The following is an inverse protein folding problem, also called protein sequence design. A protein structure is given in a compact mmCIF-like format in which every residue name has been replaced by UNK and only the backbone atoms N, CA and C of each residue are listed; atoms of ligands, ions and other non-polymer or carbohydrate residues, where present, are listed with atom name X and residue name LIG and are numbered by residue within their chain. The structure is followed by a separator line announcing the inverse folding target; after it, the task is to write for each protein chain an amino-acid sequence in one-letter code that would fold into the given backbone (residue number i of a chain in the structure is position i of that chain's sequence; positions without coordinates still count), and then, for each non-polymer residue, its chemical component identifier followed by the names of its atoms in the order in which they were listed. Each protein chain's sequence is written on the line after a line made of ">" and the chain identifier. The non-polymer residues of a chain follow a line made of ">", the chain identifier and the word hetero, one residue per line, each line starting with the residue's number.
data_IF_327964995395
#
_entry.id   IF_327964995395
#
_cell.length_a   1.000
_cell.length_b   1.000
_cell.length_c   1.000
_cell.angle_alpha   90.00
_cell.angle_beta   90.00
_cell.angle_gamma   90.00
#
_symmetry.space_group_name_H-M   'P 1'
#
loop_
_entity.id
_entity.type
_entity.pdbx_description
1 polymer ?
#
# COMPACT_ATOMS: atom_id res chain seq x y z
N UNK A 1 16.64 -52.42 -14.98
CA UNK A 1 16.95 -51.22 -14.28
C UNK A 1 16.45 -49.77 -14.95
N UNK A 2 17.00 -49.82 -16.33
CA UNK A 2 16.85 -48.54 -17.15
C UNK A 2 15.52 -47.77 -16.97
N UNK A 3 14.38 -48.82 -17.21
CA UNK A 3 12.94 -48.26 -17.25
C UNK A 3 12.72 -47.58 -15.89
N UNK A 4 13.50 -48.27 -14.76
CA UNK A 4 12.92 -47.71 -13.05
C UNK A 4 14.11 -46.17 -13.08
N UNK A 5 14.70 -45.89 -13.71
CA UNK A 5 15.74 -44.93 -13.91
C UNK A 5 14.53 -43.90 -14.36
N UNK A 6 14.04 -44.34 -15.34
CA UNK A 6 13.24 -42.77 -16.16
C UNK A 6 12.02 -42.51 -15.56
N UNK A 7 11.72 -43.69 -14.57
CA UNK A 7 10.30 -43.57 -13.59
C UNK A 7 10.76 -42.40 -13.01
N UNK A 8 12.16 -42.75 -12.15
CA UNK A 8 12.66 -41.64 -11.44
C UNK A 8 12.95 -40.33 -11.44
N UNK A 9 12.93 -40.11 -12.96
CA UNK A 9 13.41 -39.07 -13.66
C UNK A 9 12.32 -38.23 -13.48
N UNK A 10 10.94 -38.70 -14.16
CA UNK A 10 9.70 -38.37 -14.59
C UNK A 10 9.22 -37.67 -13.21
N UNK A 11 9.05 -38.29 -12.13
CA UNK A 11 9.21 -38.13 -10.70
C UNK A 11 9.59 -36.79 -10.19
N UNK A 12 11.03 -36.78 -10.23
CA UNK A 12 11.67 -35.48 -10.52
C UNK A 12 10.78 -34.44 -11.05
N UNK A 13 10.88 -34.35 -12.46
CA UNK A 13 9.93 -33.49 -13.01
C UNK A 13 8.47 -32.87 -12.60
N UNK A 14 8.13 -33.81 -11.90
CA UNK A 14 6.88 -33.69 -11.54
C UNK A 14 6.53 -32.64 -9.92
N UNK A 15 7.65 -32.86 -9.52
CA UNK A 15 7.73 -31.85 -8.19
C UNK A 15 8.87 -30.65 -8.07
N UNK A 16 8.82 -30.40 -9.39
CA UNK A 16 9.16 -29.12 -9.70
C UNK A 16 8.13 -28.21 -9.28
N UNK A 17 7.96 -27.89 -7.73
CA UNK A 17 7.12 -27.23 -7.51
C UNK A 17 7.40 -25.84 -8.28
N UNK A 18 5.96 -25.15 -9.11
CA UNK A 18 6.51 -23.87 -10.24
C UNK A 18 5.99 -22.63 -8.96
N UNK A 19 7.23 -22.47 -8.29
CA UNK A 19 7.10 -21.12 -7.41
C UNK A 19 7.28 -19.98 -8.32
N UNK A 20 6.61 -20.38 -8.97
CA UNK A 20 6.57 -18.71 -10.28
C UNK A 20 5.72 -17.72 -9.38
N UNK A 21 6.49 -16.98 -8.78
CA UNK A 21 6.32 -15.31 -7.89
C UNK A 21 5.46 -15.04 -9.34
N UNK A 22 4.48 -14.56 -9.28
CA UNK A 22 3.38 -13.94 -10.01
C UNK A 22 3.91 -12.55 -10.64
N UNK A 23 4.35 -12.20 -11.82
CA UNK A 23 4.71 -11.11 -12.40
C UNK A 23 4.13 -9.97 -12.19
N UNK A 24 4.36 -8.69 -12.09
CA UNK A 24 3.34 -8.06 -11.77
C UNK A 24 3.05 -7.29 -12.82
N UNK A 25 1.85 -7.12 -12.78
CA UNK A 25 0.64 -6.75 -14.31
C UNK A 25 1.19 -5.47 -14.42
N UNK A 26 1.48 -4.86 -15.48
CA UNK A 26 1.78 -3.47 -16.23
C UNK A 26 0.25 -2.89 -15.67
N UNK A 27 0.48 -1.37 -15.14
CA UNK A 27 -1.02 -0.39 -15.30
C UNK A 27 -0.81 0.50 -14.30
N UNK A 28 -1.99 1.35 -14.04
CA UNK A 28 -2.05 2.49 -13.21
C UNK A 28 -2.94 2.07 -12.45
N UNK A 29 -2.67 2.20 -11.21
CA UNK A 29 -3.34 2.33 -10.19
C UNK A 29 -3.52 3.13 -8.84
N UNK A 30 -4.89 3.41 -7.89
CA UNK A 30 -4.80 4.40 -7.32
C UNK A 30 -5.53 3.79 -5.88
N UNK A 31 -4.72 4.78 -4.96
CA UNK A 31 -5.53 4.43 -3.48
C UNK A 31 -6.43 5.14 -2.97
N UNK A 32 -7.43 4.33 -2.70
CA UNK A 32 -9.27 4.76 -1.77
C UNK A 32 -8.79 4.58 -0.51
N UNK A 33 -8.34 6.09 0.55
CA UNK A 33 -7.96 5.46 2.04
C UNK A 33 -9.56 6.13 2.25
N UNK A 34 -10.39 6.85 2.39
CA UNK A 34 -11.74 7.08 2.94
C UNK A 34 -12.46 6.18 3.19
N UNK A 35 -12.95 6.21 4.39
CA UNK A 35 -14.06 5.51 5.36
C UNK A 35 -15.87 5.45 4.05
N UNK A 36 -15.74 6.48 3.60
CA UNK A 36 -17.00 6.09 2.59
C UNK A 36 -16.53 6.30 0.83
N UNK A 37 -16.44 5.05 0.49
CA UNK A 37 -16.42 4.97 -1.05
C UNK A 37 -17.32 5.49 -2.03
N UNK A 38 -16.88 6.71 -2.53
CA UNK A 38 -17.96 7.49 -3.71
C UNK A 38 -16.91 8.02 -4.71
N UNK A 39 -17.38 7.21 -6.50
CA UNK A 39 -17.12 8.18 -7.08
C UNK A 39 -17.61 9.17 -8.11
N UNK A 40 -17.61 10.51 -7.15
CA UNK A 40 -17.74 12.07 -8.17
C UNK A 40 -17.27 11.54 -9.43
N UNK A 41 -17.62 12.71 -10.49
CA UNK A 41 -17.37 12.73 -11.81
C UNK A 41 -15.58 12.79 -11.61
N UNK A 42 -15.14 13.97 -10.42
CA UNK A 42 -13.63 13.96 -10.70
C UNK A 42 -12.76 13.20 -10.87
N UNK A 43 -13.64 12.35 -9.86
CA UNK A 43 -12.74 10.81 -9.56
C UNK A 43 -12.86 9.84 -10.60
N UNK A 44 -13.83 9.80 -11.06
CA UNK A 44 -14.02 9.23 -12.53
C UNK A 44 -13.76 9.55 -13.78
N UNK A 45 -13.47 10.84 -14.02
CA UNK A 45 -12.38 11.56 -15.20
C UNK A 45 -10.86 11.41 -14.72
N UNK A 46 -10.58 11.47 -13.06
CA UNK A 46 -9.02 10.98 -13.30
C UNK A 46 -8.96 9.75 -13.65
N UNK A 47 -9.32 8.72 -12.95
CA UNK A 47 -9.32 7.25 -12.90
C UNK A 47 -9.25 7.20 -14.77
N UNK A 48 -10.51 7.64 -15.77
CA UNK A 48 -10.33 7.31 -17.29
C UNK A 48 -9.19 8.07 -17.74
N UNK A 49 -8.80 9.53 -17.40
CA UNK A 49 -7.92 9.96 -18.15
C UNK A 49 -6.32 9.64 -18.00
N UNK A 50 -6.55 8.62 -16.55
CA UNK A 50 -5.24 7.97 -16.54
C UNK A 50 -4.97 6.57 -16.49
N UNK A 51 -5.82 6.26 -17.14
CA UNK A 51 -6.04 4.33 -17.61
C UNK A 51 -5.81 3.64 -16.43
N UNK A 52 -6.45 4.25 -14.89
CA UNK A 52 -6.80 3.43 -13.56
C UNK A 52 -7.37 2.46 -13.86
N UNK A 53 -6.98 0.75 -13.60
CA UNK A 53 -7.79 -0.11 -13.73
C UNK A 53 -7.58 -0.97 -12.48
N UNK A 54 -7.22 -0.35 -10.95
CA UNK A 54 -6.99 -1.27 -10.54
C UNK A 54 -7.22 0.53 -8.81
N UNK A 55 -8.23 -0.12 -7.77
CA UNK A 55 -8.36 0.33 -6.77
C UNK A 55 -8.10 -0.43 -5.92
N UNK A 56 -7.07 0.20 -4.84
CA UNK A 56 -6.69 -0.18 -3.43
C UNK A 56 -7.73 0.17 -2.42
N UNK A 57 -8.83 -0.06 -2.07
CA UNK A 57 -9.61 0.25 -1.25
C UNK A 57 -9.74 -0.12 0.10
N UNK A 58 -9.45 0.83 1.24
CA UNK A 58 -9.36 0.80 2.43
C UNK A 58 -10.90 0.32 2.93
N UNK A 59 -11.03 -1.13 2.98
CA UNK A 59 -11.79 -1.89 4.10
C UNK A 59 -12.43 -1.66 5.22
N UNK A 60 -11.20 -1.46 5.45
CA UNK A 60 -11.49 -1.42 7.69
C UNK A 60 -10.03 -1.96 7.94
N UNK A 61 -9.82 -0.84 9.16
CA UNK A 61 -8.46 -1.12 9.96
C UNK A 61 -9.08 -2.32 10.84
N UNK A 62 -7.98 -2.84 11.51
CA UNK A 62 -8.17 -3.62 12.90
C UNK A 62 -6.60 -3.26 14.03
N UNK A 63 -8.12 -2.67 14.62
CA UNK A 63 -7.33 -2.07 16.18
C UNK A 63 -7.35 -3.21 17.28
N UNK A 64 -6.04 -3.01 18.03
CA UNK A 64 -6.29 -3.49 19.54
C UNK A 64 -7.41 -2.53 20.43
N UNK A 65 -8.19 -3.53 21.41
CA UNK A 65 -9.21 -3.17 22.27
C UNK A 65 -9.37 -4.10 23.08
N UNK A 66 -8.91 -3.63 24.10
CA UNK A 66 -9.05 -5.10 25.29
C UNK A 66 -8.30 -6.01 24.52
N UNK A 67 -6.94 -5.88 24.74
CA UNK A 67 -5.76 -7.15 24.24
C UNK A 67 -6.13 -7.55 23.13
N UNK A 68 -7.47 -7.12 22.20
CA UNK A 68 -8.32 -7.90 21.15
C UNK A 68 -7.98 -7.33 19.75
N UNK A 69 -7.62 -8.14 18.60
CA UNK A 69 -7.67 -7.02 17.27
C UNK A 69 -9.14 -7.46 17.03
N UNK A 70 -9.74 -6.11 16.59
CA UNK A 70 -11.49 -5.84 16.49
C UNK A 70 -11.55 -4.72 15.31
N UNK A 71 -12.14 -5.10 14.07
CA UNK A 71 -12.56 -4.25 12.93
C UNK A 71 -12.77 -3.01 13.51
N UNK A 72 -12.22 -1.90 12.61
CA UNK A 72 -12.74 -0.56 12.60
C UNK A 72 -12.95 0.44 11.53
N UNK A 73 -13.24 1.37 11.67
CA UNK A 73 -13.44 2.36 10.52
C UNK A 73 -13.92 1.75 8.90
N UNK A 74 -14.57 0.85 9.09
CA UNK A 74 -15.29 0.24 7.87
C UNK A 74 -15.85 0.83 7.21
N UNK A 75 -15.29 0.75 5.91
CA UNK A 75 -15.69 1.29 4.24
C UNK A 75 -17.28 1.28 4.34
N UNK A 76 -18.25 2.16 3.87
CA UNK A 76 -19.37 2.27 3.31
C UNK A 76 -19.36 2.42 1.87
N UNK A 77 -19.63 1.81 1.29
CA UNK A 77 -19.90 2.26 0.00
C UNK A 77 -21.45 3.21 -0.39
N UNK A 78 -20.74 3.98 -1.13
CA UNK A 78 -21.97 5.25 -1.44
C UNK A 78 -22.90 5.16 -3.37
N UNK A 79 -21.23 4.52 -4.27
CA UNK A 79 -21.61 4.45 -5.00
C UNK A 79 -20.71 2.73 -5.68
N UNK A 80 -21.69 2.65 -6.86
CA UNK A 80 -21.23 1.08 -7.31
C UNK A 80 -19.69 1.76 -8.21
N UNK A 81 -18.80 0.17 -8.01
CA UNK A 81 -17.58 0.31 -8.59
C UNK A 81 -17.66 -0.30 -9.91
N UNK A 82 -17.32 0.69 -11.53
CA UNK A 82 -17.44 0.03 -12.64
C UNK A 82 -16.74 -1.45 -12.43
N UNK A 83 -17.27 -2.20 -13.39
CA UNK A 83 -16.98 -3.22 -14.24
C UNK A 83 -15.22 -3.47 -14.40
N UNK A 84 -15.03 -2.40 -15.05
CA UNK A 84 -13.49 -2.44 -15.86
C UNK A 84 -12.46 -2.29 -14.29
N UNK A 85 -13.42 -1.61 -13.51
CA UNK A 85 -12.00 -1.38 -12.58
C UNK A 85 -11.73 -2.69 -11.15
N UNK A 86 -10.70 -3.39 -11.26
CA UNK A 86 -10.28 -4.87 -10.12
C UNK A 86 -10.24 -3.68 -8.84
N UNK A 87 -10.93 -4.28 -7.93
CA UNK A 87 -11.05 -4.42 -6.79
C UNK A 87 -9.87 -4.54 -5.92
N UNK A 88 -8.51 -4.13 -4.88
CA UNK A 88 -7.82 -5.07 -3.94
C UNK A 88 -8.17 -4.43 -2.81
N UNK A 89 -8.99 -5.28 -1.65
CA UNK A 89 -9.52 -4.76 -0.62
C UNK A 89 -8.22 -4.98 0.21
N UNK A 90 -7.73 -3.13 0.73
CA UNK A 90 -6.82 -3.21 1.71
C UNK A 90 -7.02 -3.08 3.15
N UNK A 91 -6.26 -3.42 4.04
CA UNK A 91 -6.74 -3.78 5.14
C UNK A 91 -5.35 -3.00 6.32
N UNK A 92 -6.16 -1.96 6.74
CA UNK A 92 -4.80 -1.07 7.81
C UNK A 92 -4.86 -2.22 9.05
N UNK A 93 -3.18 -2.96 9.35
CA UNK A 93 -3.36 -3.37 11.16
C UNK A 93 -2.08 -2.65 11.90
N UNK A 94 -3.10 -2.41 12.74
CA UNK A 94 -2.01 -1.73 13.75
C UNK A 94 -0.93 -2.31 14.08
N UNK A 95 0.06 -1.64 14.16
CA UNK A 95 1.63 -2.80 14.81
C UNK A 95 1.31 -3.50 16.14
N UNK A 96 0.06 -2.70 17.13
CA UNK A 96 0.22 -3.18 18.59
C UNK A 96 -0.91 -4.69 17.94
N UNK A 97 -1.48 -4.72 17.21
CA UNK A 97 -2.49 -6.21 17.01
C UNK A 97 -1.43 -7.51 16.90
N UNK A 98 -0.49 -6.93 16.16
CA UNK A 98 0.57 -8.14 16.18
C UNK A 98 1.16 -8.61 17.22
N UNK A 99 1.00 -7.92 18.57
CA UNK A 99 1.71 -8.05 20.10
C UNK A 99 0.25 -9.69 20.67
N UNK A 100 -0.42 -9.51 19.87
CA UNK A 100 -1.95 -10.21 19.96
C UNK A 100 -1.45 -11.70 19.75
N UNK A 101 -1.78 -12.74 20.51
CA UNK A 101 -1.20 -13.93 19.84
C UNK A 101 -2.86 -14.91 19.12
N UNK A 102 -3.68 -14.38 18.70
CA UNK A 102 -4.87 -14.51 17.96
C UNK A 102 -4.76 -15.23 16.67
N UNK A 103 -4.13 -16.17 17.03
CA UNK A 103 -4.08 -17.33 15.75
C UNK A 103 -5.50 -17.37 14.74
N UNK A 104 -6.57 -16.67 15.57
CA UNK A 104 -7.20 -16.80 14.55
C UNK A 104 -7.65 -15.68 13.35
N UNK A 105 -7.15 -14.36 13.57
CA UNK A 105 -6.84 -13.39 13.45
C UNK A 105 -6.70 -13.18 11.61
N UNK A 106 -6.00 -14.12 10.95
CA UNK A 106 -6.06 -14.03 9.48
C UNK A 106 -7.75 -14.69 8.67
N UNK A 107 -8.10 -15.86 9.88
CA UNK A 107 -9.43 -16.20 9.09
C UNK A 107 -10.71 -15.13 9.32
N UNK A 108 -10.12 -14.44 10.28
CA UNK A 108 -11.63 -13.04 10.52
C UNK A 108 -11.36 -12.15 9.75
N UNK A 109 -10.09 -11.89 9.22
CA UNK A 109 -10.11 -11.02 8.06
C UNK A 109 -10.70 -11.78 6.95
N UNK A 110 -10.17 -12.49 6.17
CA UNK A 110 -10.31 -12.88 5.31
C UNK A 110 -12.09 -13.28 4.88
N UNK A 111 -12.92 -14.12 5.79
CA UNK A 111 -14.04 -14.16 5.86
C UNK A 111 -14.58 -12.71 6.43
N UNK A 112 -14.33 -11.44 6.80
CA UNK A 112 -14.84 -10.52 6.77
C UNK A 112 -15.00 -9.94 5.57
N UNK A 113 -13.96 -9.83 4.41
CA UNK A 113 -13.47 -9.61 3.31
C UNK A 113 -14.50 -10.04 2.85
N UNK A 114 -14.59 -11.62 2.38
CA UNK A 114 -15.82 -12.60 1.68
C UNK A 114 -17.23 -11.72 1.56
N UNK A 115 -17.73 -11.51 2.90
CA UNK A 115 -18.87 -11.33 3.57
C UNK A 115 -19.00 -9.44 3.28
N UNK A 116 -17.87 -8.58 2.99
CA UNK A 116 -17.99 -7.62 2.62
C UNK A 116 -18.28 -7.25 0.73
N UNK A 117 -17.62 -8.08 0.30
CA UNK A 117 -18.06 -8.17 -0.95
C UNK A 117 -19.12 -8.82 -1.54
N UNK A 118 -19.65 -9.82 -0.57
CA UNK A 118 -20.77 -10.32 -1.13
C UNK A 118 -22.58 -9.56 -0.79
N UNK A 119 -22.20 -9.11 0.54
CA UNK A 119 -23.36 -7.94 0.54
C UNK A 119 -23.09 -6.36 -0.25
N UNK A 120 -22.05 -6.10 -0.84
CA UNK A 120 -21.76 -4.77 -1.71
C UNK A 120 -21.92 -5.07 -3.05
N UNK A 121 -22.15 -6.46 -3.66
CA UNK A 121 -21.76 -6.99 -4.50
C UNK A 121 -20.49 -6.71 -5.51
N UNK A 122 -19.59 -6.72 -4.60
CA UNK A 122 -18.09 -6.25 -5.19
C UNK A 122 -17.29 -7.66 -6.26
N UNK A 123 -17.70 -7.91 -7.24
CA UNK A 123 -17.26 -8.68 -8.18
C UNK A 123 -16.02 -8.56 -8.28
N UNK A 124 -14.53 -9.33 -9.08
CA UNK A 124 -13.38 -8.94 -9.40
C UNK A 124 -12.21 -8.51 -8.39
N UNK A 125 -12.49 -9.83 -7.51
CA UNK A 125 -11.83 -9.09 -6.38
C UNK A 125 -10.55 -10.38 -6.70
N UNK A 126 -9.58 -10.50 -7.19
CA UNK A 126 -8.81 -11.57 -7.28
C UNK A 126 -7.53 -11.45 -6.55
N UNK A 127 -7.13 -10.41 -5.57
CA UNK A 127 -6.06 -10.28 -4.43
C UNK A 127 -6.68 -8.95 -3.48
N UNK A 128 -6.41 -9.20 -2.02
CA UNK A 128 -6.19 -8.16 -0.80
C UNK A 128 -5.29 -8.05 -0.75
N UNK A 129 -4.40 -6.72 0.33
CA UNK A 129 -3.29 -6.23 0.24
C UNK A 129 -3.73 -5.77 1.89
N UNK A 130 -2.62 -6.73 2.84
CA UNK A 130 -2.28 -6.33 4.27
C UNK A 130 -1.26 -4.77 4.30
N UNK A 131 -1.96 -4.09 4.75
CA UNK A 131 -1.43 -2.80 5.45
C UNK A 131 -0.41 -2.58 6.95
N UNK A 132 0.48 -2.85 6.73
CA UNK A 132 0.96 -2.70 8.95
C UNK A 132 2.34 -2.23 8.53
N UNK A 133 2.40 -1.44 9.65
CA UNK A 133 3.62 -0.70 10.33
C UNK A 133 4.42 -1.41 11.39
N UNK A 134 4.56 -2.60 10.70
CA UNK A 134 5.17 -3.97 12.32
C UNK A 134 6.79 -3.39 11.75
N UNK A 135 7.04 -3.76 13.18
CA UNK A 135 8.09 -3.50 13.60
C UNK A 135 9.28 -4.45 13.96
N UNK A 136 10.71 -4.23 14.30
CA UNK A 136 11.45 -5.68 14.90
C UNK A 136 10.98 -6.44 16.06
N UNK A 137 10.45 -5.93 17.07
CA UNK A 137 9.59 -6.21 17.71
C UNK A 137 8.39 -7.22 17.58
N UNK A 138 7.47 -7.17 16.51
CA UNK A 138 6.65 -7.22 15.95
C UNK A 138 6.69 -8.29 15.22
N UNK A 139 7.67 -8.50 14.12
CA UNK A 139 8.08 -9.10 12.85
C UNK A 139 7.67 -10.52 12.73
N UNK A 140 8.37 -10.85 14.05
CA UNK A 140 7.90 -12.57 14.04
C UNK A 140 6.48 -13.00 13.49
N UNK A 141 5.49 -12.29 14.62
CA UNK A 141 4.30 -12.55 14.68
C UNK A 141 3.54 -11.73 13.49
N UNK A 142 4.06 -10.90 13.36
CA UNK A 142 3.79 -10.36 11.52
C UNK A 142 3.56 -11.59 10.28
N UNK A 143 5.10 -12.13 10.38
CA UNK A 143 5.68 -12.98 9.42
C UNK A 143 4.68 -14.41 9.42
N UNK A 144 4.03 -14.48 10.59
CA UNK A 144 3.43 -15.88 10.88
C UNK A 144 1.63 -15.78 10.56
N UNK A 145 1.49 -14.40 10.69
CA UNK A 145 0.14 -13.81 10.48
C UNK A 145 0.19 -14.02 8.81
N UNK A 146 1.20 -13.49 8.09
CA UNK A 146 0.84 -13.82 6.55
C UNK A 146 1.17 -14.87 6.21
N UNK A 147 1.88 -15.49 6.74
CA UNK A 147 1.90 -17.04 6.03
C UNK A 147 0.83 -17.66 6.47
N UNK A 148 0.15 -17.67 7.03
CA UNK A 148 -1.78 -18.11 7.64
C UNK A 148 -2.42 -17.89 7.04
N UNK A 149 -2.38 -16.12 6.27
CA UNK A 149 -3.43 -15.55 5.48
C UNK A 149 -3.26 -16.07 3.72
N UNK A 150 -2.14 -16.30 4.03
CA UNK A 150 -1.48 -16.73 2.27
C UNK A 150 -2.00 -18.17 2.30
N UNK A 151 -1.86 -19.08 2.79
CA UNK A 151 -2.74 -20.30 2.88
C UNK A 151 -4.12 -20.18 2.73
N UNK A 152 -4.59 -19.47 3.67
CA UNK A 152 -5.79 -18.93 3.55
C UNK A 152 -6.38 -18.69 1.95
N UNK A 153 -5.27 -17.73 1.70
CA UNK A 153 -5.59 -16.77 0.27
C UNK A 153 -5.57 -17.76 -1.11
N UNK A 154 -4.82 -18.80 -0.71
CA UNK A 154 -4.80 -19.99 -1.92
C UNK A 154 -5.98 -20.48 -1.93
N UNK A 155 -6.24 -21.09 -0.65
CA UNK A 155 -7.67 -21.60 -0.85
C UNK A 155 -8.67 -21.03 -1.75
N UNK A 156 -8.36 -19.84 -1.64
CA UNK A 156 -10.00 -19.60 -1.99
C UNK A 156 -9.17 -18.97 -3.49
N UNK A 157 -8.44 -18.94 -4.00
CA UNK A 157 -7.65 -18.67 -5.05
C UNK A 157 -7.85 -17.32 -5.44
N UNK A 158 -7.38 -16.83 -4.21
CA UNK A 158 -7.08 -15.14 -4.18
C UNK A 158 -5.77 -14.51 -3.62
N UNK A 159 -4.68 -13.89 -4.81
CA UNK A 159 -3.34 -13.14 -4.41
C UNK A 159 -3.69 -12.72 -3.09
N UNK A 160 -2.56 -12.86 -2.80
CA UNK A 160 -1.78 -11.62 -1.31
C UNK A 160 -0.69 -10.78 -1.27
N UNK A 161 -1.38 -9.23 -1.40
CA UNK A 161 -0.33 -8.26 -1.39
C UNK A 161 0.35 -8.03 0.18
N UNK A 162 1.30 -7.07 0.25
CA UNK A 162 1.40 -6.74 1.23
C UNK A 162 1.82 -5.35 0.97
N UNK A 163 1.90 -3.92 1.68
CA UNK A 163 3.11 -3.20 2.03
C UNK A 163 4.15 -3.12 2.37
N UNK A 164 5.29 -2.70 1.98
CA UNK A 164 6.28 -2.56 2.29
C UNK A 164 6.65 -1.07 2.50
N UNK A 165 7.43 -0.96 3.56
CA UNK A 165 7.98 0.48 4.23
C UNK A 165 9.54 0.30 3.99
N UNK A 166 10.21 1.67 4.17
CA UNK A 166 11.65 1.60 2.99
C UNK A 166 12.15 0.79 3.95
N UNK A 167 11.88 1.28 5.23
CA UNK A 167 13.19 0.63 6.63
C UNK A 167 13.06 -0.91 6.67
N UNK A 168 11.97 -1.71 6.11
CA UNK A 168 11.48 -3.17 6.15
C UNK A 168 12.22 -3.88 4.73
N UNK A 169 12.76 -3.08 3.73
CA UNK A 169 13.33 -3.64 2.33
C UNK A 169 14.79 -4.54 3.35
N UNK A 170 15.52 -3.88 4.34
CA UNK A 170 16.38 -4.94 5.26
C UNK A 170 15.50 -5.87 5.46
N UNK A 171 14.63 -6.04 6.16
CA UNK A 171 14.32 -7.21 6.76
C UNK A 171 13.93 -8.31 6.46
N UNK A 172 13.20 -9.68 7.16
CA UNK A 172 12.44 -10.67 6.70
C UNK A 172 11.32 -10.75 5.60
N UNK A 173 11.45 -10.85 4.25
CA UNK A 173 9.85 -10.70 3.32
C UNK A 173 8.97 -11.51 4.21
N UNK A 174 7.90 -11.03 3.76
CA UNK A 174 6.84 -12.01 4.69
C UNK A 174 5.85 -12.48 2.92
N UNK A 175 5.34 -13.14 3.58
CA UNK A 175 4.67 -14.56 2.58
C UNK A 175 3.92 -14.01 1.98
N UNK A 176 4.05 -13.51 0.45
CA UNK A 176 2.82 -12.92 -0.15
C UNK A 176 3.28 -13.19 -1.53
N UNK A 177 2.02 -12.60 -2.81
CA UNK A 177 2.55 -12.91 -3.97
C UNK A 177 3.54 -11.55 -4.71
N UNK A 178 3.51 -10.25 -4.05
CA UNK A 178 3.83 -9.32 -4.16
C UNK A 178 3.75 -8.22 -2.66
N UNK A 179 4.39 -7.24 -3.03
CA UNK A 179 4.71 -6.22 -2.36
C UNK A 179 4.39 -4.77 -2.96
N UNK A 180 4.06 -3.39 -2.10
CA UNK A 180 3.84 -2.47 -2.66
C UNK A 180 4.55 -1.50 -1.82
N UNK A 181 5.96 -0.70 -2.69
CA UNK A 181 6.98 0.02 -1.92
C UNK A 181 6.38 1.34 -1.59
N UNK A 182 5.85 1.64 -0.04
CA UNK A 182 5.45 3.28 0.16
C UNK A 182 6.71 4.20 -0.07
N UNK A 183 6.49 4.88 -1.09
CA UNK A 183 7.73 5.34 -1.70
C UNK A 183 7.08 7.39 -0.76
N UNK A 184 6.78 7.40 0.32
CA UNK A 184 6.77 8.34 0.88
C UNK A 184 7.14 8.40 2.47
N UNK A 185 6.82 9.20 3.63
CA UNK A 185 7.40 9.63 4.86
C UNK A 185 8.81 9.05 4.42
N UNK A 186 9.88 9.89 4.07
CA UNK A 186 10.77 9.42 3.93
C UNK A 186 11.87 10.51 4.70
N UNK A 187 11.35 11.73 5.55
CA UNK A 187 11.72 12.38 6.66
C UNK A 187 11.04 12.49 7.67
N UNK A 188 11.21 13.65 9.01
CA UNK A 188 10.97 13.71 9.78
C UNK A 188 10.15 15.44 9.40
N UNK A 189 8.74 14.48 9.79
CA UNK A 189 7.56 15.60 9.36
C UNK A 189 7.24 16.75 10.59
N UNK A 190 8.20 16.21 11.94
CA UNK A 190 7.96 17.06 13.25
C UNK A 190 8.94 17.50 13.18
N UNK A 191 10.65 17.84 12.28
CA UNK A 191 11.02 19.10 12.16
C UNK A 191 10.99 19.85 11.35
N UNK A 192 10.36 21.21 11.94
CA UNK A 192 9.92 22.03 11.38
C UNK A 192 11.04 22.26 10.05
N UNK A 193 12.52 22.45 10.42
CA UNK A 193 13.27 22.32 9.47
C UNK A 193 13.51 21.62 8.09
N UNK A 194 12.67 20.23 8.39
CA UNK A 194 12.37 19.49 7.05
C UNK A 194 11.83 20.00 5.90
N UNK A 195 12.29 20.34 4.88
CA UNK A 195 11.28 20.78 3.52
C UNK A 195 10.67 19.48 2.88
N UNK A 196 11.03 18.24 3.18
CA UNK A 196 10.54 17.51 2.13
C UNK A 196 10.36 15.87 2.83
N UNK A 197 9.75 16.63 4.42
CA UNK A 197 9.13 14.97 5.12
C UNK A 197 8.34 13.88 4.06
N UNK A 198 7.95 14.29 3.09
CA UNK A 198 7.03 13.24 2.68
C UNK A 198 7.34 12.79 1.49
N UNK A 199 8.76 13.54 0.69
CA UNK A 199 9.34 12.56 -0.39
C UNK A 199 10.74 13.36 -0.26
N UNK A 200 11.49 12.98 -0.28
CA UNK A 200 13.02 12.83 -0.31
C UNK A 200 13.67 11.49 -0.79
N UNK A 201 14.01 11.52 -1.91
CA UNK A 201 14.63 10.16 -2.67
C UNK A 201 16.49 10.10 -2.21
N UNK A 202 16.67 11.43 -1.41
CA UNK A 202 18.29 11.57 -0.97
C UNK A 202 18.14 10.58 0.23
N UNK A 203 17.30 11.02 1.13
CA UNK A 203 17.27 11.02 2.63
C UNK A 203 16.82 9.35 2.58
N UNK A 204 16.67 8.50 1.93
CA UNK A 204 16.47 7.09 1.92
C UNK A 204 17.32 6.30 1.04
N UNK A 205 18.49 6.47 0.90
CA UNK A 205 19.33 5.69 -0.18
C UNK A 205 19.90 4.59 0.79
N UNK A 206 19.86 4.66 1.95
CA UNK A 206 20.53 3.59 2.86
C UNK A 206 19.46 2.80 2.76
N UNK A 207 18.38 2.90 2.76
CA UNK A 207 16.98 1.65 2.48
C UNK A 207 17.24 1.13 1.32
N UNK A 208 17.55 1.81 -0.14
CA UNK A 208 17.61 1.81 -1.47
C UNK A 208 18.13 0.76 -1.85
N UNK A 209 19.91 0.52 -1.25
CA UNK A 209 20.64 -0.52 -1.85
C UNK A 209 20.48 -2.05 -1.30
N UNK A 210 19.42 -2.11 -0.06
CA UNK A 210 18.33 -3.37 -0.44
C UNK A 210 17.37 -3.77 -1.41
N UNK A 211 16.80 -2.77 -2.27
CA UNK A 211 15.87 -2.82 -3.00
C UNK A 211 16.28 -3.87 -4.70
N UNK A 212 17.13 -3.79 -4.58
CA UNK A 212 17.97 -5.05 -5.56
C UNK A 212 17.80 -6.23 -5.22
N UNK A 213 18.24 -6.41 -4.72
CA UNK A 213 17.88 -7.86 -4.12
C UNK A 213 16.64 -8.30 -3.11
N UNK A 214 15.89 -7.29 -2.99
CA UNK A 214 14.75 -7.62 -2.54
C UNK A 214 13.93 -8.77 -3.48
N UNK A 215 13.49 -9.62 -2.69
CA UNK A 215 13.41 -11.08 -3.58
C UNK A 215 11.07 -10.71 -3.93
N UNK A 216 10.47 -10.22 -3.37
CA UNK A 216 9.30 -9.59 -3.53
C UNK A 216 8.81 -9.00 -5.07
N UNK A 217 8.00 -9.57 -5.73
CA UNK A 217 7.92 -8.46 -6.63
C UNK A 217 7.28 -7.10 -5.72
N UNK A 218 7.85 -6.00 -6.61
CA UNK A 218 7.66 -4.78 -5.90
C UNK A 218 6.82 -3.87 -7.17
N UNK A 219 5.52 -3.73 -6.86
CA UNK A 219 5.26 -1.62 -7.25
C UNK A 219 5.23 -0.99 -5.99
N UNK A 220 5.21 0.55 -6.60
CA UNK A 220 5.44 1.47 -6.13
C UNK A 220 4.30 2.73 -5.56
N UNK A 221 4.09 2.91 -5.04
CA UNK A 221 3.04 3.86 -4.42
C UNK A 221 3.65 5.46 -4.30
N UNK A 222 3.31 6.47 -4.82
CA UNK A 222 3.96 7.39 -5.07
C UNK A 222 2.90 9.05 -4.08
N UNK A 223 3.12 9.40 -3.74
CA UNK A 223 2.39 10.31 -3.09
C UNK A 223 1.99 11.67 -3.40
N UNK A 224 0.78 11.62 -3.22
CA UNK A 224 -0.45 12.55 -3.84
C UNK A 224 -0.73 14.00 -2.78
N UNK A 225 -0.67 13.43 -1.42
CA UNK A 225 -1.10 13.93 -0.60
C UNK A 225 0.27 15.50 0.03
N UNK A 226 -0.44 16.41 0.88
CA UNK A 226 -0.07 16.87 1.20
C UNK A 226 -0.10 17.37 2.71
N UNK A 227 0.76 17.72 3.86
CA UNK A 227 0.03 18.18 5.22
C UNK A 227 -0.06 19.40 5.36
N UNK A 228 -0.41 20.28 6.11
CA UNK A 228 -0.35 21.00 6.94
C UNK A 228 -0.19 21.21 8.17
N UNK A 229 1.89 21.01 9.01
CA UNK A 229 1.44 20.71 10.21
C UNK A 229 1.88 21.88 10.90
N UNK A 230 0.81 22.02 11.69
CA UNK A 230 0.96 22.77 13.17
C UNK A 230 2.20 22.27 14.03
N UNK A 231 3.06 23.68 14.42
CA UNK A 231 3.96 24.34 15.43
C UNK A 231 3.71 25.03 16.06
N UNK A 232 4.27 24.93 17.57
CA UNK A 232 4.38 25.50 18.31
C UNK A 232 5.39 25.84 19.08
N UNK A 233 5.71 27.31 18.45
CA UNK A 233 7.33 27.85 19.00
C UNK A 233 8.55 26.80 18.33
N UNK A 234 8.22 26.34 16.92
CA UNK A 234 9.25 25.20 16.44
C UNK A 234 8.49 23.73 17.07
N UNK A 235 7.91 23.55 18.06
CA UNK A 235 7.69 22.41 18.19
C UNK A 235 6.27 21.44 17.69
N UNK A 236 6.53 20.00 17.10
CA UNK A 236 5.32 19.74 16.26
C UNK A 236 4.35 19.46 17.07
N UNK A 237 3.15 20.05 16.76
CA UNK A 237 1.81 19.58 17.15
C UNK A 237 0.95 18.50 17.09
N UNK A 238 0.62 18.74 15.50
CA UNK A 238 -0.43 18.13 14.93
C UNK A 238 -0.46 18.55 13.49
N UNK A 239 -1.14 17.26 12.64
CA UNK A 239 -1.31 17.42 11.44
C UNK A 239 -2.85 17.92 10.99
N UNK A 240 -2.92 19.27 10.84
CA UNK A 240 -4.51 19.70 10.71
C UNK A 240 -5.00 19.22 9.04
N UNK A 241 -6.03 19.02 9.19
CA UNK A 241 -6.84 18.36 8.16
C UNK A 241 -7.96 19.23 7.61
N UNK A 242 -8.26 20.14 8.52
CA UNK A 242 -9.38 21.18 7.87
C UNK A 242 -8.12 22.65 7.61
N UNK A 243 -9.04 23.26 6.61
CA UNK A 243 -8.67 25.01 6.03
C UNK A 243 -8.88 25.89 7.44
N UNK A 244 -9.90 25.85 8.04
CA UNK A 244 -10.27 26.41 9.00
C UNK A 244 -8.68 26.94 10.13
N UNK A 245 -8.49 27.93 10.20
CA UNK A 245 -7.19 28.65 11.11
C UNK A 245 -7.79 29.77 12.15
N UNK A 246 -9.13 29.44 12.17
CA UNK A 246 -9.78 30.30 13.40
C UNK A 246 -9.22 30.44 14.82
N UNK A 247 -8.99 28.83 15.23
CA UNK A 247 -8.37 27.90 16.45
C UNK A 247 -6.65 28.56 16.89
N UNK A 248 -6.02 29.27 15.85
CA UNK A 248 -5.34 29.17 16.04
C UNK A 248 -4.55 30.52 17.30
N UNK A 249 -3.36 30.08 17.82
CA UNK A 249 -3.39 31.11 19.26
C UNK A 249 -1.86 32.02 18.47
N UNK A 250 -1.57 33.11 19.27
CA UNK A 250 -0.03 33.63 18.92
C UNK A 250 0.86 32.84 19.42
N UNK A 251 2.14 32.27 18.60
CA UNK A 251 3.07 31.21 18.47
C UNK A 251 2.83 30.28 17.63
N UNK A 252 1.43 30.15 17.54
CA UNK A 252 1.28 28.99 16.27
C UNK A 252 1.92 29.17 14.94
N UNK A 253 2.52 27.91 14.11
CA UNK A 253 2.91 28.65 12.45
C UNK A 253 2.30 27.28 11.85
N UNK A 254 1.84 27.41 10.99
CA UNK A 254 1.36 26.48 10.15
C UNK A 254 2.28 26.35 8.63
N UNK A 255 2.64 24.92 8.96
CA UNK A 255 3.52 24.74 7.23
C UNK A 255 3.67 24.38 6.92
N UNK A 256 3.28 24.33 5.41
CA UNK A 256 2.81 23.29 4.78
C UNK A 256 3.46 22.61 3.82
N UNK A 257 3.64 21.37 3.89
CA UNK A 257 4.79 19.95 2.89
C UNK A 257 3.67 19.21 1.98
N UNK A 258 4.23 19.25 1.23
CA UNK A 258 3.87 18.40 -0.08
C UNK A 258 4.84 17.84 -1.04
N UNK A 259 4.84 16.88 -1.80
CA UNK A 259 5.96 16.62 -2.94
C UNK A 259 5.57 17.81 -4.05
N UNK A 260 6.71 18.20 -4.94
CA UNK A 260 6.69 18.13 -6.22
C UNK A 260 6.52 17.22 -7.15
N UNK A 261 5.91 17.62 -8.60
CA UNK A 261 6.05 16.73 -9.63
C UNK A 261 7.72 16.23 -9.62
N UNK A 262 9.16 17.34 -9.21
CA UNK A 262 10.04 16.95 -9.98
C UNK A 262 10.60 15.74 -8.31
N UNK A 263 10.27 15.97 -7.17
CA UNK A 263 10.08 14.71 -6.49
C UNK A 263 9.95 13.96 -6.66
N UNK A 264 8.54 13.73 -7.38
CA UNK A 264 8.57 11.94 -7.76
C UNK A 264 8.85 12.22 -9.12
N UNK A 265 8.98 11.96 -9.67
CA UNK A 265 9.56 12.15 -11.28
C UNK A 265 11.19 11.29 -10.60
N UNK A 266 12.04 12.51 -9.72
CA UNK A 266 13.23 11.93 -9.15
C UNK A 266 13.51 10.49 -8.56
N UNK A 267 12.14 10.54 -7.57
CA UNK A 267 12.26 9.14 -6.97
C UNK A 267 11.82 7.83 -7.63
N UNK A 268 10.91 8.03 -9.09
CA UNK A 268 10.58 7.20 -9.78
C UNK A 268 11.58 6.74 -10.63
N UNK A 269 12.68 7.62 -10.97
CA UNK A 269 13.89 7.75 -11.73
C UNK A 269 14.64 6.70 -11.34
N UNK A 270 15.16 6.95 -9.98
CA UNK A 270 16.07 6.69 -8.79
C UNK A 270 16.00 4.99 -9.16
N UNK A 271 14.29 4.90 -8.50
CA UNK A 271 13.81 3.25 -8.06
C UNK A 271 14.13 2.46 -9.31
N UNK A 272 13.11 3.13 -10.52
CA UNK A 272 13.50 1.92 -12.11
C UNK A 272 15.15 1.87 -12.39
N UNK A 273 16.00 2.82 -11.93
CA UNK A 273 17.43 2.35 -12.45
C UNK A 273 17.84 1.12 -11.22
N UNK A 274 17.46 0.90 -9.71
CA UNK A 274 18.27 0.23 -9.33
C UNK A 274 17.43 -0.95 -9.85
N UNK A 275 16.32 -0.95 -9.74
CA UNK A 275 15.26 -2.56 -10.30
C UNK A 275 13.98 -2.25 -11.26
N UNK A 276 14.50 -2.22 -12.40
CA UNK A 276 13.82 -2.39 -13.90
C UNK A 276 12.52 -2.51 -13.99
N UNK A 277 11.44 -3.33 -13.33
CA UNK A 277 10.60 -3.90 -12.97
C UNK A 277 9.70 -3.19 -12.08
N UNK A 278 9.94 -2.50 -11.36
CA UNK A 278 9.60 -1.67 -10.25
C UNK A 278 8.11 -1.38 -10.66
N UNK A 279 8.39 -0.09 -11.58
CA UNK A 279 7.46 0.80 -11.95
C UNK A 279 6.32 0.47 -12.88
N UNK A 280 6.64 -1.18 -13.36
CA UNK A 280 5.29 -1.96 -14.01
C UNK A 280 4.44 -1.74 -13.37
N UNK A 281 3.93 -1.41 -12.66
CA UNK A 281 2.44 -0.99 -11.92
C UNK A 281 2.95 0.03 -11.23
N UNK A 282 2.31 1.65 -11.57
CA UNK A 282 2.47 3.03 -11.13
C UNK A 282 1.31 3.25 -10.03
N UNK A 283 1.21 3.15 -8.67
CA UNK A 283 0.14 3.17 -7.62
C UNK A 283 0.19 4.88 -6.79
N UNK A 284 -0.95 5.84 -7.47
CA UNK A 284 -0.79 7.00 -6.20
C UNK A 284 -1.80 6.61 -5.37
N UNK A 285 -1.36 7.65 -3.90
CA UNK A 285 -1.85 7.34 -2.80
C UNK A 285 -1.84 8.84 -2.35
N UNK A 286 -3.33 9.32 -2.77
CA UNK A 286 -4.76 8.90 -2.69
C UNK A 286 -5.58 9.44 -3.57
N UNK A 287 -6.61 9.00 -3.81
CA UNK A 287 -7.81 9.54 -4.76
C UNK A 287 -8.58 10.01 -4.47
N UNK A 288 -8.24 10.87 -3.28
CA UNK A 288 -8.89 12.54 -2.59
C UNK A 288 -9.51 13.26 -3.78
N UNK A 289 -10.19 14.16 -3.65
CA UNK A 289 -10.11 15.33 -4.37
C UNK A 289 -9.59 16.40 -4.49
N UNK A 290 -9.00 16.29 -3.55
CA UNK A 290 -7.67 17.36 -3.09
C UNK A 290 -6.62 17.02 -3.42
N UNK A 291 -6.26 15.64 -3.85
CA UNK A 291 -5.19 15.15 -3.92
C UNK A 291 -4.86 15.29 -5.64
N UNK A 292 -6.11 15.13 -6.07
CA UNK A 292 -5.73 14.77 -7.62
C UNK A 292 -5.85 15.88 -8.43
N UNK A 293 -6.55 16.73 -7.95
CA UNK A 293 -6.22 18.36 -7.91
C UNK A 293 -5.34 18.99 -8.08
N UNK A 294 -4.53 18.68 -7.73
CA UNK A 294 -2.80 18.86 -7.52
C UNK A 294 -1.88 19.24 -8.85
N UNK A 295 -1.86 18.44 -9.79
CA UNK A 295 -1.71 18.62 -10.70
C UNK A 295 -2.29 18.87 -11.96
N UNK A 296 -1.45 18.95 -13.15
CA UNK A 296 -2.25 19.45 -14.78
C UNK A 296 -2.50 17.69 -15.29
N UNK A 297 -3.30 17.44 -16.43
CA UNK A 297 -3.39 16.20 -16.97
C UNK A 297 -1.83 15.88 -17.24
N UNK A 298 -1.08 16.89 -17.95
CA UNK A 298 -0.13 16.85 -18.77
C UNK A 298 1.21 15.98 -17.75
N UNK A 299 1.17 16.65 -16.35
CA UNK A 299 1.83 16.43 -15.09
C UNK A 299 1.31 14.92 -15.07
N UNK A 300 0.25 14.56 -14.51
CA UNK A 300 -0.20 13.45 -14.57
C UNK A 300 0.37 12.19 -15.54
N UNK A 301 0.08 12.19 -16.63
CA UNK A 301 1.02 11.73 -18.21
C UNK A 301 2.50 11.44 -17.53
N UNK A 302 3.15 12.14 -16.77
CA UNK A 302 4.75 12.00 -16.69
C UNK A 302 4.50 10.87 -15.50
N UNK A 303 3.70 11.25 -14.70
CA UNK A 303 3.79 10.14 -13.02
C UNK A 303 3.70 8.80 -13.72
N UNK A 304 2.58 8.79 -14.44
CA UNK A 304 2.07 7.83 -14.84
C UNK A 304 2.57 6.95 -16.36
N UNK A 305 3.81 7.08 -16.56
CA UNK A 305 4.72 6.62 -17.83
C UNK A 305 5.43 5.45 -17.34
N UNK A 306 5.15 4.50 -18.18
CA UNK A 306 6.18 3.53 -17.54
C UNK A 306 7.48 3.30 -17.98
#
# INVERSE_FOLDING_TARGET
>A
MQKLLYILILVFVLFSCNNRRKSITEGNSAYYWTTTFSLDKTKQNFISKNNITRLYIRYFDVVLKENKPIPNATVKFKSSIPDSIQVIPAIYIMNECMQSKDTSLANKILRRILQMNATNDIKNVREIQIDCDYTKKTEHNFLAFMQQLYNLCNKHKIGLATTVRLYQLSWQEPKADRGVLMMYNTGDFKNIYDEKPILNVDSVETYLRYLKNYDLPLSVAYPLFKWDLLFYKNRFKEILYTEDRSFLFSGDTVVRREPSLADILKAKNRLQHIRKDINKEIIVFDLSEYNITRFKDEEYKKIFAH
#
